data_IF_388319264182
#
_entry.id   IF_388319264182
#
_cell.length_a   1.000
_cell.length_b   1.000
_cell.length_c   1.000
_cell.angle_alpha   90.00
_cell.angle_beta   90.00
_cell.angle_gamma   90.00
#
_symmetry.space_group_name_H-M   'P 1'
#
loop_
_entity.id
_entity.type
_entity.pdbx_description
1 polymer ?
#
# COMPACT_ATOMS: atom_id res chain seq x y z
N UNK A 1 -17.80 -25.29 -13.47
CA UNK A 1 -16.59 -25.70 -12.56
C UNK A 1 -15.52 -24.08 -13.13
N UNK A 2 -15.85 -22.86 -12.24
CA UNK A 2 -14.56 -22.04 -12.63
C UNK A 2 -13.30 -21.78 -11.42
N UNK A 3 -11.98 -22.09 -11.61
CA UNK A 3 -11.21 -21.77 -10.52
C UNK A 3 -10.56 -20.36 -11.04
N UNK A 4 -11.50 -19.66 -9.62
CA UNK A 4 -12.19 -18.55 -9.15
C UNK A 4 -10.47 -17.88 -8.17
N UNK A 5 -9.41 -18.07 -8.13
CA UNK A 5 -8.33 -18.16 -6.95
C UNK A 5 -7.73 -16.81 -7.48
N UNK A 6 -7.47 -16.08 -8.39
CA UNK A 6 -7.07 -14.49 -8.73
C UNK A 6 -7.68 -13.60 -8.94
N UNK A 7 -9.25 -13.55 -8.24
CA UNK A 7 -10.25 -12.29 -8.15
C UNK A 7 -9.57 -11.77 -6.84
N UNK A 8 -9.25 -12.15 -5.42
CA UNK A 8 -9.19 -12.38 -4.70
C UNK A 8 -8.87 -11.45 -3.98
N UNK A 9 -7.18 -11.56 -4.52
CA UNK A 9 -6.29 -10.47 -4.17
C UNK A 9 -6.27 -9.22 -5.05
N UNK A 10 -6.79 -9.30 -6.17
CA UNK A 10 -6.94 -8.09 -7.11
C UNK A 10 -8.53 -7.30 -6.38
N UNK A 11 -9.19 -7.67 -6.25
CA UNK A 11 -10.16 -7.10 -4.84
C UNK A 11 -9.75 -6.50 -3.48
N UNK A 12 -9.39 -7.21 -2.80
CA UNK A 12 -8.16 -6.84 -1.92
C UNK A 12 -7.80 -5.33 -2.06
N UNK A 13 -6.89 -5.35 -3.13
CA UNK A 13 -5.75 -4.12 -3.34
C UNK A 13 -6.69 -3.22 -3.74
N UNK A 14 -7.77 -3.69 -4.62
CA UNK A 14 -8.63 -2.14 -4.69
C UNK A 14 -9.55 -1.80 -3.49
N UNK A 15 -9.56 -2.45 -2.74
CA UNK A 15 -10.62 -2.46 -1.38
C UNK A 15 -9.36 -1.32 -0.49
N UNK A 16 -8.75 -1.95 -0.45
CA UNK A 16 -7.63 -0.94 0.69
C UNK A 16 -6.64 0.02 -0.02
N UNK A 17 -6.67 0.33 -1.33
CA UNK A 17 -6.68 1.39 -2.27
C UNK A 17 -8.07 2.38 -1.63
N UNK A 18 -9.08 1.90 -2.14
CA UNK A 18 -10.25 2.99 -1.10
C UNK A 18 -9.96 3.50 -0.23
N UNK A 19 -9.64 2.25 0.97
CA UNK A 19 -9.50 2.59 2.63
C UNK A 19 -8.36 3.48 2.99
N UNK A 20 -7.31 3.63 1.78
CA UNK A 20 -6.01 4.58 2.05
C UNK A 20 -6.51 5.94 1.29
N UNK A 21 -7.37 5.73 0.45
CA UNK A 21 -8.27 7.29 -0.23
C UNK A 21 -8.73 7.90 1.00
N UNK A 22 -9.70 6.94 1.57
CA UNK A 22 -10.59 7.73 2.53
C UNK A 22 -9.89 7.89 3.74
N UNK A 23 -8.95 7.47 4.47
CA UNK A 23 -7.66 7.50 5.46
C UNK A 23 -7.57 8.91 5.14
N UNK A 24 -7.29 9.49 3.93
CA UNK A 24 -6.65 10.86 3.87
C UNK A 24 -7.25 12.00 3.35
N UNK A 25 -8.64 11.29 3.09
CA UNK A 25 -9.37 12.36 3.39
C UNK A 25 -9.42 13.04 1.03
N UNK A 26 -8.96 11.89 0.22
CA UNK A 26 -9.10 12.36 -0.53
C UNK A 26 -10.38 11.77 -1.71
N UNK A 27 -10.68 12.68 -3.00
CA UNK A 27 -11.96 12.50 -3.29
C UNK A 27 -12.01 10.53 -3.80
N UNK A 28 -13.02 9.87 -3.45
CA UNK A 28 -12.68 8.34 -4.00
C UNK A 28 -12.78 8.47 -5.32
N UNK A 29 -12.85 9.38 -6.52
CA UNK A 29 -12.99 9.64 -7.79
C UNK A 29 -11.83 9.98 -8.71
N UNK A 30 -10.84 10.38 -7.94
CA UNK A 30 -9.64 11.03 -8.34
C UNK A 30 -8.42 10.67 -7.34
N UNK A 31 -7.87 9.80 -6.73
CA UNK A 31 -7.22 9.18 -5.65
C UNK A 31 -5.89 9.95 -6.63
N UNK A 32 -5.00 10.77 -5.75
CA UNK A 32 -3.55 10.74 -6.04
C UNK A 32 -2.75 9.72 -6.41
N UNK A 33 -2.50 9.44 -7.70
CA UNK A 33 -1.66 8.30 -7.93
C UNK A 33 -0.28 8.24 -6.62
N UNK A 34 0.50 9.53 -6.82
CA UNK A 34 1.54 9.21 -5.77
C UNK A 34 1.22 10.39 -4.17
N UNK A 35 1.15 9.45 -2.93
CA UNK A 35 1.44 10.25 -1.74
C UNK A 35 2.71 10.53 -1.33
N UNK A 36 3.02 11.41 -0.17
CA UNK A 36 4.45 11.71 0.54
C UNK A 36 4.47 10.99 1.25
N UNK A 37 5.75 10.83 2.08
CA UNK A 37 6.08 10.04 2.87
C UNK A 37 5.26 10.31 4.08
N UNK A 38 4.81 11.51 4.95
CA UNK A 38 3.98 11.54 6.20
C UNK A 38 2.87 11.01 5.62
N UNK A 39 2.25 11.02 4.21
CA UNK A 39 0.94 10.28 4.25
C UNK A 39 0.52 8.56 4.25
N UNK A 40 1.95 8.26 3.70
CA UNK A 40 2.30 6.93 3.25
C UNK A 40 2.95 6.36 4.80
N UNK A 41 3.02 6.87 5.61
CA UNK A 41 3.28 6.84 7.46
C UNK A 41 1.83 6.77 8.03
N UNK A 42 1.65 7.49 7.73
CA UNK A 42 -0.36 7.65 8.46
C UNK A 42 -0.85 6.17 7.54
N UNK A 43 -1.13 6.16 6.17
CA UNK A 43 -1.71 4.94 5.54
C UNK A 43 -1.18 3.21 6.58
N UNK A 44 0.19 3.63 6.83
CA UNK A 44 0.58 2.75 7.42
C UNK A 44 0.69 2.16 8.67
N UNK A 45 0.49 2.88 9.63
CA UNK A 45 -0.04 3.48 10.85
C UNK A 45 1.39 3.33 11.82
N UNK A 46 2.02 4.47 11.17
CA UNK A 46 4.02 3.96 11.22
C UNK A 46 4.42 5.66 11.14
N UNK A 47 5.90 5.76 11.96
CA UNK A 47 6.31 6.92 11.54
C UNK A 47 7.20 7.05 10.55
N UNK A 48 6.98 8.60 10.10
CA UNK A 48 7.88 8.67 8.58
C UNK A 48 9.48 8.13 8.61
N UNK A 49 9.88 8.30 9.59
CA UNK A 49 11.26 8.13 10.23
C UNK A 49 11.62 6.34 9.59
N UNK A 50 10.05 5.55 10.47
CA UNK A 50 10.77 4.16 10.12
C UNK A 50 10.68 3.75 8.33
N UNK A 51 9.86 4.83 7.83
CA UNK A 51 9.85 4.37 6.09
C UNK A 51 11.36 4.89 5.43
N UNK A 52 11.78 6.10 5.81
CA UNK A 52 13.14 6.47 5.91
C UNK A 52 14.38 5.28 6.63
N UNK A 53 13.91 4.72 7.12
CA UNK A 53 15.24 3.37 7.49
C UNK A 53 14.83 2.52 6.64
N UNK A 54 13.47 1.91 5.92
CA UNK A 54 12.93 0.92 5.30
C UNK A 54 13.69 0.90 4.18
N UNK A 55 13.83 2.67 3.23
CA UNK A 55 14.15 2.94 2.36
C UNK A 55 16.00 2.49 2.57
N UNK A 56 16.55 3.35 3.38
CA UNK A 56 17.98 3.07 3.94
C UNK A 56 18.82 1.45 4.15
N UNK A 57 17.71 0.82 4.78
CA UNK A 57 18.18 -0.42 5.10
C UNK A 57 17.74 -1.52 4.12
N UNK A 58 17.22 -1.25 2.95
CA UNK A 58 16.56 -2.20 2.00
C UNK A 58 15.72 -3.73 2.51
N UNK A 59 15.24 -3.40 3.79
CA UNK A 59 14.72 -4.33 4.37
C UNK A 59 13.43 -4.74 3.78
N UNK A 60 12.54 -4.01 3.48
CA UNK A 60 11.43 -4.11 2.82
C UNK A 60 11.07 -3.89 1.27
N UNK A 61 10.71 -4.16 0.76
CA UNK A 61 10.59 -4.14 -1.17
C UNK A 61 9.04 -3.52 -1.38
N UNK A 62 8.91 -2.21 -0.47
CA UNK A 62 8.34 -0.99 -0.83
C UNK A 62 8.70 0.52 -2.29
N UNK A 63 7.90 -0.30 -3.21
CA UNK A 63 8.43 1.03 -4.25
C UNK A 63 8.20 2.46 -4.00
N UNK A 64 9.32 3.00 -4.13
CA UNK A 64 9.50 4.48 -3.73
C UNK A 64 9.90 5.38 -5.11
N UNK A 65 9.06 6.96 -5.36
CA UNK A 65 9.40 7.51 -6.59
C UNK A 65 10.42 8.70 -5.88
N UNK A 66 11.85 8.82 -6.20
CA UNK A 66 12.65 9.72 -5.11
C UNK A 66 12.68 10.88 -6.78
N UNK A 67 11.93 11.79 -6.47
CA UNK A 67 11.83 13.06 -7.15
C UNK A 67 12.84 14.02 -6.59
N UNK A 68 14.11 14.48 -6.67
CA UNK A 68 14.89 14.98 -5.90
C UNK A 68 15.13 15.11 -4.61
N UNK A 69 14.39 16.19 -3.76
CA UNK A 69 14.15 16.47 -1.91
C UNK A 69 13.14 15.49 -1.68
N UNK A 70 11.77 14.90 -2.35
CA UNK A 70 10.90 14.51 -2.12
C UNK A 70 10.95 13.12 -2.63
N UNK A 71 10.18 12.25 -1.50
CA UNK A 71 10.24 10.97 -1.75
C UNK A 71 8.80 10.93 -2.00
N UNK A 72 7.89 10.05 -2.58
CA UNK A 72 6.59 9.48 -2.94
C UNK A 72 6.04 8.19 -3.20
N UNK A 73 5.20 7.70 -2.78
CA UNK A 73 4.68 6.21 -3.05
C UNK A 73 3.66 6.19 -3.52
N UNK A 74 3.44 5.25 -4.48
CA UNK A 74 2.15 5.20 -5.03
C UNK A 74 1.01 4.18 -4.08
N UNK A 75 -0.26 4.75 -4.31
CA UNK A 75 -1.03 4.23 -3.45
C UNK A 75 -1.49 2.51 -4.12
N UNK A 76 -1.38 2.67 -5.39
CA UNK A 76 -1.14 0.76 -5.95
C UNK A 76 -0.21 -0.30 -5.28
N UNK A 77 1.22 0.85 -4.86
CA UNK A 77 2.27 -0.43 -4.25
C UNK A 77 2.20 -0.26 -2.59
N UNK A 78 1.55 0.91 -1.91
CA UNK A 78 1.01 0.63 -0.37
C UNK A 78 0.14 -0.33 -0.34
N UNK A 79 -1.32 -0.41 -1.38
CA UNK A 79 -2.11 -1.47 -1.37
C UNK A 79 -1.69 -2.48 -1.59
N UNK A 80 -0.83 -3.12 -2.36
CA UNK A 80 -0.30 -4.06 -2.46
C UNK A 80 0.69 -4.91 -1.24
N UNK A 81 1.64 -4.00 -0.59
CA UNK A 81 1.91 -3.88 0.27
C UNK A 81 1.64 -5.09 1.59
N UNK A 82 0.64 -3.75 1.74
CA UNK A 82 -0.54 -4.47 2.74
C UNK A 82 -1.03 -5.71 2.12
N UNK A 83 -1.99 -5.56 1.06
CA UNK A 83 -2.71 -6.89 0.79
C UNK A 83 -1.62 -8.26 0.68
N UNK A 84 -0.29 -8.06 0.69
CA UNK A 84 0.65 -9.46 0.81
C UNK A 84 0.90 -10.10 2.26
N UNK A 85 0.74 -8.71 2.79
CA UNK A 85 0.88 -8.87 4.60
C UNK A 85 -0.60 -9.08 4.90
N UNK A 86 -1.63 -8.82 4.53
CA UNK A 86 -2.81 -9.14 5.13
C UNK A 86 -2.71 -11.35 4.27
N UNK A 87 -2.61 -11.95 5.59
CA UNK A 87 -2.41 -13.41 5.37
C UNK A 87 -2.93 -14.28 6.12
N UNK A 88 -4.26 -14.58 6.35
CA UNK A 88 -5.24 -15.30 7.06
C UNK A 88 -4.67 -16.04 7.45
N UNK A 89 -4.27 -16.41 8.85
CA UNK A 89 -3.60 -17.03 9.29
C UNK A 89 -4.75 -18.19 10.07
N UNK A 90 -5.14 -19.11 9.27
CA UNK A 90 -5.29 -20.90 9.35
C UNK A 90 -5.76 -21.46 8.60
N UNK A 91 -4.72 -22.12 7.41
CA UNK A 91 -4.97 -22.85 6.69
C UNK A 91 -6.42 -23.39 5.36
N UNK A 92 -6.64 -22.38 4.60
CA UNK A 92 -6.94 -22.66 3.88
C UNK A 92 -6.01 -21.85 2.37
N UNK A 93 -5.44 -22.90 1.56
CA UNK A 93 -5.08 -22.61 0.42
C UNK A 93 -5.95 -22.32 -0.81
N UNK A 94 -6.48 -21.76 -1.25
CA UNK A 94 -7.85 -21.26 -2.34
C UNK A 94 -6.83 -21.11 -4.10
#
# INVERSE_FOLDING_TARGET
MPTTHASGFAELKTEIAAQIAAQLGFDPKSPPVNVDDNQAAEVLDLKPNTLAVWRSTGRYNLPYLKVGRLVKYRISDLAEFLARRTANHTGEVV
#
